data_IF_294203717771
#
_entry.id   IF_294203717771
#
_cell.length_a   1.000
_cell.length_b   1.000
_cell.length_c   1.000
_cell.angle_alpha   90.00
_cell.angle_beta   90.00
_cell.angle_gamma   90.00
#
_symmetry.space_group_name_H-M   'P 1'
#
loop_
_entity.id
_entity.type
_entity.pdbx_description
1 polymer ?
#
# COMPACT_ATOMS: atom_id res chain seq x y z
N UNK A 1 -32.39 -98.40 40.06
CA UNK A 1 -33.60 -98.63 38.64
C UNK A 1 -34.28 -96.81 38.85
N UNK A 2 -33.95 -96.47 38.02
CA UNK A 2 -34.99 -94.55 37.55
C UNK A 2 -33.32 -94.01 36.68
N UNK A 3 -33.13 -93.81 36.02
CA UNK A 3 -32.35 -93.36 34.98
C UNK A 3 -33.28 -91.74 34.94
N UNK A 4 -32.51 -90.68 35.25
CA UNK A 4 -32.95 -89.05 34.75
C UNK A 4 -31.74 -88.68 33.88
N UNK A 5 -32.41 -88.70 33.15
CA UNK A 5 -31.48 -87.37 31.62
C UNK A 5 -31.39 -86.18 31.60
N UNK A 6 -30.57 -85.59 32.33
CA UNK A 6 -29.94 -84.51 32.35
C UNK A 6 -30.33 -83.35 30.92
N UNK A 7 -31.02 -82.65 30.87
CA UNK A 7 -31.14 -81.59 28.98
C UNK A 7 -30.00 -80.62 29.50
N UNK A 8 -28.47 -80.39 28.78
CA UNK A 8 -28.35 -79.24 28.92
C UNK A 8 -29.01 -78.25 27.62
N UNK A 9 -29.20 -76.63 28.09
CA UNK A 9 -29.55 -76.13 27.25
C UNK A 9 -28.36 -75.35 27.04
N UNK A 10 -27.87 -75.24 25.72
CA UNK A 10 -26.71 -74.54 25.08
C UNK A 10 -27.43 -73.15 24.46
N UNK A 11 -27.45 -71.83 25.36
CA UNK A 11 -27.96 -70.98 25.14
C UNK A 11 -26.75 -70.23 23.81
N UNK A 12 -26.96 -69.97 22.75
CA UNK A 12 -26.64 -69.27 21.92
C UNK A 12 -26.75 -67.72 21.88
N UNK A 13 -25.23 -66.84 23.14
CA UNK A 13 -25.48 -65.46 22.79
C UNK A 13 -24.30 -64.98 21.75
N UNK A 14 -25.79 -64.21 20.91
CA UNK A 14 -25.46 -63.38 19.53
C UNK A 14 -24.46 -62.26 20.08
N UNK A 15 -22.99 -61.87 19.91
CA UNK A 15 -22.53 -61.14 19.96
C UNK A 15 -22.61 -59.86 18.68
N UNK A 16 -23.10 -59.22 19.02
CA UNK A 16 -23.78 -58.48 17.85
C UNK A 16 -22.54 -57.24 18.31
N UNK A 17 -21.20 -57.22 16.71
CA UNK A 17 -20.05 -56.42 17.26
C UNK A 17 -20.66 -55.34 15.92
N UNK A 18 -20.77 -54.29 17.27
CA UNK A 18 -21.01 -52.77 16.29
C UNK A 18 -19.81 -52.39 15.84
N UNK A 19 -19.80 -52.60 14.21
CA UNK A 19 -18.58 -52.05 13.94
C UNK A 19 -18.98 -50.47 13.69
N UNK A 20 -17.93 -49.52 14.47
CA UNK A 20 -18.12 -47.89 14.50
C UNK A 20 -16.53 -48.03 12.89
N UNK A 21 -17.69 -47.86 12.35
CA UNK A 21 -16.79 -46.98 11.36
C UNK A 21 -16.23 -46.02 11.33
N UNK A 22 -15.07 -46.22 11.60
CA UNK A 22 -14.39 -44.49 11.70
C UNK A 22 -13.93 -43.84 10.41
N UNK A 23 -14.80 -42.97 10.23
CA UNK A 23 -14.35 -42.34 8.47
C UNK A 23 -12.89 -41.89 8.46
N UNK A 24 -11.90 -42.94 8.44
CA UNK A 24 -10.55 -42.12 7.97
C UNK A 24 -10.83 -41.55 6.70
N UNK A 25 -11.02 -39.76 7.08
CA UNK A 25 -10.21 -38.86 6.32
C UNK A 25 -8.82 -39.03 5.73
N UNK A 26 -8.95 -39.65 4.83
CA UNK A 26 -8.14 -40.30 3.82
C UNK A 26 -8.05 -38.77 2.28
N UNK A 27 -7.81 -37.61 3.14
CA UNK A 27 -7.30 -36.74 1.51
C UNK A 27 -6.39 -35.95 2.24
N UNK A 28 -4.83 -37.18 2.57
CA UNK A 28 -3.30 -36.51 2.56
C UNK A 28 -2.84 -36.35 1.05
N UNK A 29 -3.44 -35.18 0.75
CA UNK A 29 -3.26 -34.33 -0.56
C UNK A 29 -2.35 -33.25 0.47
N UNK A 30 -0.78 -33.00 0.18
CA UNK A 30 -0.64 -31.90 0.63
C UNK A 30 -1.46 -30.37 0.59
N UNK A 31 -1.49 -29.49 1.33
CA UNK A 31 -2.53 -28.58 1.30
C UNK A 31 -1.85 -27.59 0.00
N UNK A 32 -2.60 -27.30 -0.91
CA UNK A 32 -1.93 -26.48 -2.03
C UNK A 32 -1.29 -25.36 -1.29
N UNK A 33 -0.23 -24.59 -1.77
CA UNK A 33 0.56 -23.74 -1.30
C UNK A 33 -0.30 -22.45 -1.78
N UNK A 34 -0.38 -21.29 -0.55
CA UNK A 34 -0.81 -20.24 -0.28
C UNK A 34 -0.79 -19.29 -1.53
N UNK A 35 -1.16 -18.68 -2.40
CA UNK A 35 -0.65 -17.53 -3.28
C UNK A 35 -0.71 -15.95 -2.12
N UNK A 36 0.20 -15.55 -2.64
CA UNK A 36 0.32 -14.08 -2.22
C UNK A 36 0.26 -12.76 -2.89
N UNK A 37 -1.15 -12.00 -2.60
CA UNK A 37 -1.03 -10.70 -3.10
C UNK A 37 -0.95 -9.43 -2.24
N UNK A 38 0.62 -9.45 -2.82
CA UNK A 38 0.60 -7.89 -1.77
C UNK A 38 0.51 -6.87 -2.64
N UNK A 39 -0.25 -5.86 -2.25
CA UNK A 39 -0.75 -4.68 -2.50
C UNK A 39 -0.37 -3.65 -1.96
N UNK A 40 0.38 -2.49 -2.22
CA UNK A 40 1.21 -1.12 -1.86
C UNK A 40 1.08 -0.06 -2.57
N UNK A 41 0.31 1.06 -1.83
CA UNK A 41 0.13 1.99 -2.50
C UNK A 41 1.48 2.97 -1.76
N UNK A 42 1.81 4.36 -2.54
CA UNK A 42 2.58 5.09 -1.99
C UNK A 42 2.09 6.77 -1.45
N UNK A 43 2.05 6.87 -0.26
CA UNK A 43 1.78 7.83 0.57
C UNK A 43 0.64 7.85 0.83
N UNK A 44 -0.10 7.08 1.14
CA UNK A 44 -1.30 6.81 1.37
C UNK A 44 -1.89 7.03 3.27
N UNK A 45 -2.08 7.89 3.73
CA UNK A 45 -2.49 8.20 5.26
C UNK A 45 -3.60 6.68 5.53
N UNK A 46 -3.40 6.48 6.55
CA UNK A 46 -4.39 5.44 7.61
C UNK A 46 -6.05 6.13 7.42
N UNK A 47 -5.90 7.54 7.77
CA UNK A 47 -6.84 8.31 8.05
C UNK A 47 -8.23 8.52 6.92
N UNK A 48 -7.12 8.52 5.49
CA UNK A 48 -8.16 8.21 4.14
C UNK A 48 -8.71 6.99 4.22
N UNK A 49 -8.66 6.09 4.90
CA UNK A 49 -9.62 4.62 4.71
C UNK A 49 -10.47 4.60 5.49
N UNK A 50 -11.98 4.32 5.27
CA UNK A 50 -12.99 4.55 6.01
C UNK A 50 -13.13 3.38 6.81
N UNK A 51 -12.12 1.94 6.60
CA UNK A 51 -11.86 1.15 7.48
C UNK A 51 -11.11 1.36 8.91
N UNK A 52 -10.62 3.01 9.02
CA UNK A 52 -9.96 3.56 10.15
C UNK A 52 -10.35 4.57 10.58
N UNK A 53 -11.15 5.61 9.04
CA UNK A 53 -11.41 6.81 9.66
C UNK A 53 -12.92 6.99 8.78
N UNK A 54 -13.78 7.48 8.86
CA UNK A 54 -14.81 8.17 8.01
C UNK A 54 -15.08 9.04 7.77
N UNK A 55 -13.76 10.31 8.08
CA UNK A 55 -14.36 11.95 8.18
C UNK A 55 -13.93 12.13 6.75
N UNK A 56 -13.48 11.70 5.48
CA UNK A 56 -13.31 12.21 4.57
C UNK A 56 -14.35 11.26 3.21
N UNK A 57 -13.21 10.26 3.13
CA UNK A 57 -14.28 9.58 2.02
C UNK A 57 -14.44 7.72 2.56
N UNK A 58 -15.47 7.22 1.53
CA UNK A 58 -15.38 5.83 1.91
C UNK A 58 -14.70 4.91 0.78
N UNK A 59 -13.75 4.12 1.48
CA UNK A 59 -13.08 2.98 0.60
C UNK A 59 -13.81 1.77 0.59
N UNK A 60 -14.93 1.59 0.12
CA UNK A 60 -15.74 -0.16 0.34
C UNK A 60 -15.02 -1.18 0.04
N UNK A 61 -14.22 -0.73 -1.36
CA UNK A 61 -13.59 -1.74 -1.95
C UNK A 61 -12.15 -2.35 -0.79
N UNK A 62 -11.31 -1.39 -0.78
CA UNK A 62 -10.15 -1.60 0.41
C UNK A 62 -10.77 -2.04 1.66
N UNK A 63 -11.96 -1.58 2.38
CA UNK A 63 -12.52 -2.37 3.54
C UNK A 63 -13.11 -3.38 3.55
N UNK A 64 -13.57 -4.10 2.27
CA UNK A 64 -13.67 -5.24 2.36
C UNK A 64 -12.42 -6.68 2.46
N UNK A 65 -11.09 -5.96 2.56
CA UNK A 65 -9.94 -6.59 2.91
C UNK A 65 -10.18 -6.46 4.22
N UNK A 66 -10.39 -5.22 5.08
CA UNK A 66 -11.05 -5.30 6.68
C UNK A 66 -12.00 -6.37 7.02
N UNK A 67 -12.85 -6.12 6.37
CA UNK A 67 -14.19 -6.98 6.75
C UNK A 67 -14.00 -8.02 7.02
N UNK A 68 -13.46 -8.70 5.86
CA UNK A 68 -13.07 -10.21 5.78
C UNK A 68 -11.56 -11.04 6.42
N UNK A 69 -10.78 -9.90 6.80
CA UNK A 69 -9.88 -10.02 7.32
C UNK A 69 -9.05 -9.50 8.76
N UNK A 70 -7.94 -9.12 8.87
CA UNK A 70 -7.68 -8.09 10.13
C UNK A 70 -7.57 -6.88 9.79
N UNK A 71 -7.89 -5.92 10.57
CA UNK A 71 -6.89 -4.59 10.57
C UNK A 71 -6.12 -4.50 11.29
N UNK A 72 -5.07 -4.11 11.51
CA UNK A 72 -3.99 -3.86 12.30
C UNK A 72 -3.90 -2.53 12.51
N UNK A 73 -4.00 -1.64 13.88
CA UNK A 73 -4.17 -0.70 14.55
C UNK A 73 -3.09 0.13 14.66
N UNK A 74 -1.99 -0.52 15.05
CA UNK A 74 -0.24 -0.26 15.46
C UNK A 74 0.39 -0.21 14.23
N UNK A 75 0.55 -0.33 13.08
CA UNK A 75 1.55 -0.80 12.02
C UNK A 75 1.83 0.58 11.91
N UNK A 76 3.79 0.98 11.25
CA UNK A 76 4.41 1.59 11.10
C UNK A 76 5.35 1.21 10.20
N UNK A 77 6.07 2.31 9.75
CA UNK A 77 7.59 1.76 9.15
C UNK A 77 8.98 1.83 9.71
N UNK A 78 9.43 1.58 9.35
CA UNK A 78 11.15 1.79 10.07
C UNK A 78 11.69 2.82 9.19
N UNK A 79 11.39 3.65 8.19
CA UNK A 79 11.93 4.76 7.64
C UNK A 79 10.76 4.97 7.00
N UNK A 80 10.46 6.43 7.01
CA UNK A 80 9.20 7.04 6.19
C UNK A 80 9.97 8.31 5.16
N UNK A 81 9.99 6.96 4.43
CA UNK A 81 10.38 7.51 2.60
C UNK A 81 10.61 6.04 1.65
N UNK A 82 9.89 6.21 0.72
CA UNK A 82 9.76 5.50 -0.26
C UNK A 82 10.70 4.29 -0.50
N UNK A 83 11.53 5.18 -1.20
CA UNK A 83 13.17 3.82 -1.31
C UNK A 83 13.22 3.08 0.22
N UNK A 84 13.85 4.09 0.91
CA UNK A 84 13.85 2.97 2.02
C UNK A 84 13.20 1.81 2.41
N UNK A 85 11.65 2.75 2.59
CA UNK A 85 10.58 1.95 3.27
C UNK A 85 10.37 0.71 2.45
N UNK A 86 10.26 0.33 1.00
CA UNK A 86 10.33 -0.65 -0.21
C UNK A 86 11.57 -1.68 0.58
N UNK A 87 12.65 -1.07 0.47
CA UNK A 87 13.92 -1.72 1.12
C UNK A 87 13.69 -2.67 2.56
N UNK A 88 12.80 -1.42 3.41
CA UNK A 88 12.73 -2.51 5.05
C UNK A 88 12.27 -3.66 4.65
N UNK A 89 10.70 -3.51 4.03
CA UNK A 89 9.85 -4.53 3.51
C UNK A 89 10.61 -5.84 2.62
N UNK A 90 10.72 -5.48 1.64
CA UNK A 90 11.58 -6.57 1.18
C UNK A 90 12.53 -7.12 1.41
N UNK A 91 13.41 -6.77 2.41
CA UNK A 91 14.76 -7.57 3.18
C UNK A 91 14.09 -7.66 4.60
N UNK A 92 13.06 -7.58 5.21
CA UNK A 92 13.02 -7.71 6.79
C UNK A 92 13.74 -7.04 7.40
N UNK A 93 14.70 -6.39 6.83
CA UNK A 93 15.77 -5.74 7.84
C UNK A 93 15.82 -3.72 8.01
N UNK A 94 15.62 -3.57 8.86
CA UNK A 94 16.17 -1.94 9.08
C UNK A 94 16.82 -1.17 7.64
N UNK A 95 16.91 -0.41 7.32
CA UNK A 95 18.02 0.28 6.47
C UNK A 95 19.34 0.88 7.11
N UNK A 96 19.36 0.64 7.70
CA UNK A 96 20.97 0.67 8.62
C UNK A 96 21.54 -0.59 8.28
N UNK A 97 20.58 -2.04 8.06
CA UNK A 97 21.36 -3.17 8.38
C UNK A 97 21.18 -3.33 6.25
N UNK A 98 20.26 -2.51 5.43
CA UNK A 98 19.56 -3.65 4.31
C UNK A 98 20.63 -2.46 3.18
N UNK A 99 21.03 -1.21 3.87
CA UNK A 99 22.22 -0.02 3.47
C UNK A 99 21.28 0.73 2.73
N UNK A 100 20.22 0.46 2.31
CA UNK A 100 19.45 1.59 1.69
C UNK A 100 18.79 2.51 2.84
N UNK A 101 19.60 3.74 2.64
CA UNK A 101 19.02 4.34 3.89
C UNK A 101 18.28 6.03 3.58
N UNK A 102 18.72 6.39 2.19
CA UNK A 102 17.73 7.70 1.23
C UNK A 102 17.34 7.35 0.17
N UNK A 103 16.83 8.13 -0.62
CA UNK A 103 16.36 8.19 -1.72
C UNK A 103 17.59 8.13 -2.73
N UNK A 104 18.41 9.00 -2.24
CA UNK A 104 19.51 9.23 -3.43
C UNK A 104 21.01 8.27 -3.61
N UNK A 105 21.25 6.96 -2.90
CA UNK A 105 21.46 5.89 -2.89
C UNK A 105 20.59 4.72 -3.96
N UNK A 106 21.73 3.59 -4.08
CA UNK A 106 21.11 2.86 -5.72
C UNK A 106 20.74 1.60 -4.21
N UNK A 107 19.99 0.56 -4.34
CA UNK A 107 19.52 -0.37 -3.84
C UNK A 107 20.17 -1.43 -4.01
N UNK A 108 21.53 -2.13 -3.52
CA UNK A 108 21.90 -3.63 -3.65
C UNK A 108 20.93 -4.72 -3.80
N UNK A 109 20.60 -4.75 -5.29
CA UNK A 109 20.27 -5.78 -5.95
C UNK A 109 20.53 -7.27 -5.58
N UNK A 110 21.79 -7.06 -5.55
CA UNK A 110 21.97 -8.70 -4.91
C UNK A 110 21.69 -9.08 -3.97
N UNK A 111 21.91 -8.69 -2.48
CA UNK A 111 21.27 -9.12 -1.48
C UNK A 111 20.01 -9.90 -1.12
N UNK A 112 20.09 -10.39 -0.27
CA UNK A 112 18.50 -11.47 -0.42
C UNK A 112 17.16 -10.92 -0.09
N UNK A 113 16.19 -11.32 -0.53
CA UNK A 113 15.12 -10.66 -0.43
C UNK A 113 14.05 -11.50 -0.32
N UNK A 114 13.24 -11.82 0.24
CA UNK A 114 11.59 -12.25 0.01
C UNK A 114 11.03 -12.75 -0.89
N UNK A 115 11.12 -12.23 -1.84
CA UNK A 115 11.08 -12.63 -3.41
C UNK A 115 12.18 -13.65 -4.28
N UNK A 116 13.26 -13.71 -3.74
CA UNK A 116 14.19 -14.34 -4.01
C UNK A 116 14.26 -16.02 -3.55
N UNK A 117 13.91 -15.93 -2.11
CA UNK A 117 13.36 -17.24 -1.71
C UNK A 117 12.11 -17.89 -1.97
N UNK A 118 11.28 -17.00 -1.87
CA UNK A 118 10.30 -17.58 -2.57
C UNK A 118 9.93 -18.15 -3.67
N UNK A 119 10.75 -17.32 -5.09
CA UNK A 119 11.14 -17.86 -6.18
C UNK A 119 11.95 -19.59 -5.38
N UNK A 120 12.93 -19.79 -5.09
CA UNK A 120 13.85 -20.76 -4.91
C UNK A 120 12.95 -21.90 -4.02
N UNK A 121 12.09 -21.30 -3.63
CA UNK A 121 10.67 -22.19 -3.15
C UNK A 121 9.72 -23.00 -4.09
N UNK A 122 9.80 -22.50 -5.23
CA UNK A 122 8.72 -23.05 -6.31
C UNK A 122 7.85 -21.54 -6.91
N UNK A 123 7.36 -20.72 -5.92
CA UNK A 123 6.80 -19.52 -6.50
C UNK A 123 7.11 -19.35 -7.58
N UNK A 124 5.72 -18.58 -8.59
CA UNK A 124 6.03 -17.73 -9.69
C UNK A 124 6.13 -16.11 -8.71
N UNK A 125 7.16 -15.46 -9.34
CA UNK A 125 6.97 -13.93 -8.32
C UNK A 125 7.01 -12.97 -9.85
N UNK A 126 5.94 -11.68 -8.84
CA UNK A 126 5.97 -10.52 -10.12
C UNK A 126 5.99 -9.60 -9.49
N UNK A 127 6.41 -7.99 -9.83
CA UNK A 127 6.33 -6.98 -9.54
C UNK A 127 5.83 -6.23 -10.58
N UNK A 128 5.24 -5.12 -10.19
CA UNK A 128 4.28 -4.30 -11.12
C UNK A 128 4.00 -3.31 -10.55
N UNK A 129 4.06 -2.19 -11.32
CA UNK A 129 3.43 -0.94 -11.07
C UNK A 129 5.04 0.13 -10.54
N UNK A 130 5.15 0.71 -8.73
CA UNK A 130 6.31 1.38 -8.93
C UNK A 130 7.07 0.62 -8.03
N UNK A 131 8.64 0.71 -8.67
CA UNK A 131 9.27 0.35 -7.93
C UNK A 131 10.34 1.38 -6.70
N UNK A 132 11.10 2.05 -7.36
CA UNK A 132 11.62 2.87 -6.96
C UNK A 132 12.62 3.18 -5.85
N UNK A 133 13.90 1.95 -6.47
CA UNK A 133 15.07 1.85 -5.75
C UNK A 133 15.95 1.90 -6.77
N UNK A 134 16.00 2.74 -7.70
CA UNK A 134 17.33 3.06 -8.95
C UNK A 134 17.73 1.86 -9.17
N UNK A 135 17.81 0.51 -8.57
CA UNK A 135 18.01 -0.56 -9.46
C UNK A 135 17.09 -1.45 -10.18
N UNK A 136 17.19 -2.12 -11.46
CA UNK A 136 16.18 -2.91 -11.90
C UNK A 136 15.76 -3.91 -10.84
N UNK A 137 14.33 -4.49 -10.77
CA UNK A 137 13.65 -5.66 -9.93
C UNK A 137 14.73 -6.87 -9.83
N UNK A 138 15.36 -7.85 -8.60
CA UNK A 138 15.90 -9.26 -8.94
C UNK A 138 14.80 -9.83 -8.08
N UNK A 139 14.94 -10.81 -8.36
CA UNK A 139 14.41 -12.26 -7.62
C UNK A 139 12.91 -12.22 -8.40
N UNK A 140 12.27 -11.57 -9.31
CA UNK A 140 11.20 -11.94 -9.91
C UNK A 140 11.53 -12.49 -11.36
N UNK A 141 10.17 -13.58 -11.30
CA UNK A 141 10.25 -13.74 -12.84
C UNK A 141 9.52 -12.91 -13.83
N UNK A 142 9.00 -12.19 -13.43
CA UNK A 142 8.27 -11.10 -14.46
C UNK A 142 8.30 -9.78 -13.83
N UNK A 143 8.50 -8.87 -14.36
CA UNK A 143 8.45 -7.52 -13.79
C UNK A 143 7.93 -5.76 -15.20
N UNK A 144 7.11 -5.44 -14.23
CA UNK A 144 6.96 -4.45 -14.97
C UNK A 144 6.34 -2.94 -14.46
N UNK A 145 7.52 -1.69 -14.15
CA UNK A 145 7.80 -0.88 -13.22
C UNK A 145 7.08 0.38 -13.94
N UNK A 146 7.28 1.51 -13.32
CA UNK A 146 7.14 2.44 -13.46
C UNK A 146 8.42 3.08 -13.55
N UNK A 147 8.88 4.14 -14.46
CA UNK A 147 10.10 5.02 -14.50
C UNK A 147 10.27 5.79 -13.21
N UNK A 148 10.88 5.98 -12.08
CA UNK A 148 11.38 6.44 -11.40
C UNK A 148 10.34 7.18 -10.16
N UNK A 149 9.44 8.06 -10.30
CA UNK A 149 8.10 8.50 -9.36
C UNK A 149 6.98 7.67 -10.11
N UNK A 150 6.75 7.66 -11.47
CA UNK A 150 6.07 7.59 -12.43
C UNK A 150 5.29 8.72 -12.53
N UNK A 151 4.28 8.74 -13.53
CA UNK A 151 4.06 10.09 -14.08
C UNK A 151 2.50 9.29 -13.99
N UNK A 152 1.54 10.06 -13.78
CA UNK A 152 -0.23 9.91 -13.49
C UNK A 152 -0.89 9.57 -14.87
N UNK A 153 -0.29 11.10 -16.34
CA UNK A 153 -1.00 10.72 -17.41
C UNK A 153 0.12 9.85 -18.53
N UNK A 154 -0.13 8.73 -19.18
CA UNK A 154 0.37 8.29 -20.58
C UNK A 154 2.17 7.92 -19.83
N UNK A 155 2.24 7.05 -18.69
CA UNK A 155 3.29 6.80 -18.13
C UNK A 155 3.79 5.85 -18.81
N UNK A 156 5.61 6.00 -18.64
CA UNK A 156 6.13 4.93 -19.40
C UNK A 156 6.61 4.01 -18.28
N UNK A 157 6.88 2.75 -18.85
CA UNK A 157 7.02 1.68 -17.69
C UNK A 157 7.97 0.92 -18.69
N UNK A 158 8.59 -0.22 -17.81
CA UNK A 158 9.55 -0.88 -18.47
C UNK A 158 9.03 -2.42 -17.75
N UNK A 159 9.11 -2.55 -18.99
CA UNK A 159 8.64 -4.22 -19.30
C UNK A 159 9.88 -5.20 -19.54
N UNK A 160 10.34 -6.11 -18.27
CA UNK A 160 11.73 -6.99 -17.71
C UNK A 160 12.78 -6.21 -18.59
N UNK A 161 13.14 -5.11 -18.97
CA UNK A 161 14.35 -4.20 -19.18
C UNK A 161 13.35 -3.69 -20.66
N UNK A 162 12.67 -3.54 -21.22
CA UNK A 162 12.19 -2.69 -22.24
C UNK A 162 10.86 -1.05 -21.73
N UNK A 163 12.08 -0.69 -22.31
CA UNK A 163 11.02 0.86 -21.96
C UNK A 163 9.46 0.80 -22.65
N UNK A 164 8.59 1.52 -22.42
CA UNK A 164 7.40 1.98 -23.32
C UNK A 164 6.70 2.60 -22.62
N UNK A 165 5.76 3.69 -23.38
CA UNK A 165 4.66 4.61 -23.27
C UNK A 165 3.53 3.66 -23.17
N UNK A 166 3.10 3.89 -21.92
CA UNK A 166 1.60 3.39 -22.26
C UNK A 166 0.52 4.28 -22.20
N UNK A 167 -0.43 4.57 -23.19
CA UNK A 167 -1.58 5.59 -23.24
C UNK A 167 -2.57 5.22 -22.09
N UNK A 168 -2.92 6.31 -20.98
CA UNK A 168 -4.17 6.13 -20.33
C UNK A 168 -3.47 6.52 -18.33
N UNK A 169 -4.56 6.00 -17.73
CA UNK A 169 -4.36 6.72 -16.24
C UNK A 169 -2.98 5.43 -15.60
N UNK A 170 -2.25 6.03 -14.91
CA UNK A 170 -1.01 4.83 -14.20
C UNK A 170 -1.74 3.75 -13.01
N UNK A 171 -2.96 4.59 -12.39
CA UNK A 171 -3.60 3.24 -11.26
C UNK A 171 -4.25 2.38 -12.46
N UNK A 172 -4.99 3.05 -13.29
CA UNK A 172 -5.53 2.06 -14.36
C UNK A 172 -4.62 1.14 -14.77
N UNK A 173 -3.72 1.33 -15.59
CA UNK A 173 -3.08 0.77 -16.05
C UNK A 173 -2.07 -0.30 -15.67
N UNK A 174 -1.62 -0.12 -13.98
CA UNK A 174 -1.53 -0.56 -13.27
C UNK A 174 -2.08 -2.31 -12.79
N UNK A 175 -3.22 -1.81 -12.65
CA UNK A 175 -3.76 -3.13 -12.65
C UNK A 175 -4.05 -3.77 -13.52
N UNK A 176 -4.26 -3.37 -15.27
CA UNK A 176 -4.95 -3.98 -16.26
C UNK A 176 -3.41 -5.02 -16.17
N UNK A 177 -2.20 -4.21 -15.85
CA UNK A 177 -0.97 -5.32 -15.98
C UNK A 177 -0.53 -6.37 -15.26
N UNK A 178 -1.64 -5.91 -14.02
CA UNK A 178 -1.63 -6.97 -12.56
C UNK A 178 -2.42 -8.03 -13.63
N UNK A 179 -3.44 -7.85 -14.25
CA UNK A 179 -4.77 -8.31 -14.51
C UNK A 179 -4.25 -9.90 -15.59
N UNK A 180 -3.65 -9.08 -16.60
CA UNK A 180 -2.70 -9.42 -17.41
C UNK A 180 -1.86 -10.63 -17.09
N UNK A 181 -0.88 -10.10 -16.44
CA UNK A 181 -0.22 -11.14 -15.48
C UNK A 181 -0.55 -12.42 -15.16
N UNK A 182 -1.95 -12.28 -14.79
CA UNK A 182 -2.81 -13.50 -13.47
C UNK A 182 -2.98 -14.09 -14.26
N UNK A 183 -3.76 -13.67 -15.59
CA UNK A 183 -4.79 -14.45 -16.56
C UNK A 183 -3.83 -14.92 -17.53
N UNK A 184 -3.04 -14.22 -18.57
CA UNK A 184 -2.07 -14.81 -19.37
C UNK A 184 -0.68 -15.38 -19.12
N UNK A 185 0.04 -14.59 -18.49
CA UNK A 185 1.62 -14.50 -18.48
C UNK A 185 1.69 -15.79 -17.09
N UNK A 186 1.56 -15.80 -15.82
CA UNK A 186 1.81 -16.99 -15.08
C UNK A 186 1.91 -17.90 -15.19
N UNK A 187 2.09 -18.96 -14.87
CA UNK A 187 2.09 -20.56 -15.04
C UNK A 187 1.00 -20.62 -13.86
N UNK A 188 -0.48 -21.01 -13.89
CA UNK A 188 -1.70 -21.20 -13.24
C UNK A 188 -1.42 -22.75 -12.35
N UNK A 189 -0.26 -23.47 -12.73
CA UNK A 189 0.13 -24.78 -12.25
C UNK A 189 0.83 -24.46 -10.63
N UNK A 190 1.77 -23.23 -10.28
CA UNK A 190 2.65 -22.22 -9.40
C UNK A 190 1.83 -22.17 -8.69
N UNK A 191 1.93 -21.62 -7.24
CA UNK A 191 1.82 -20.84 -6.62
C UNK A 191 2.26 -19.88 -6.68
N UNK A 192 1.64 -18.40 -6.45
CA UNK A 192 2.32 -16.46 -6.99
C UNK A 192 2.48 -16.22 -6.08
N UNK A 193 3.43 -14.95 -6.01
CA UNK A 193 3.55 -13.77 -5.08
C UNK A 193 3.77 -12.46 -6.12
N UNK A 194 2.50 -11.46 -5.86
CA UNK A 194 2.46 -10.55 -7.12
C UNK A 194 2.36 -9.52 -6.10
N UNK A 195 3.78 -8.79 -6.42
CA UNK A 195 3.92 -7.20 -5.20
C UNK A 195 2.89 -6.36 -6.56
N UNK A 196 2.01 -5.89 -6.22
CA UNK A 196 1.17 -4.42 -6.81
C UNK A 196 1.38 -3.29 -6.28
N UNK A 197 1.88 -2.81 -6.82
CA UNK A 197 2.03 -0.92 -5.88
C UNK A 197 1.65 0.14 -6.65
N UNK A 198 0.69 0.33 -5.98
CA UNK A 198 0.48 1.98 -7.26
C UNK A 198 1.31 3.12 -7.08
N UNK A 199 1.46 3.94 -7.79
CA UNK A 199 2.08 5.11 -8.03
C UNK A 199 0.97 6.09 -7.03
N UNK A 200 -0.49 6.10 -6.94
CA UNK A 200 -1.27 6.94 -6.29
C UNK A 200 -1.12 6.60 -5.10
N UNK A 201 -1.46 7.41 -3.90
CA UNK A 201 -1.98 8.44 -4.12
C UNK A 201 -0.55 9.99 -4.15
N UNK A 202 0.47 9.35 -4.33
CA UNK A 202 1.73 10.14 -4.21
C UNK A 202 1.33 11.28 -4.46
N UNK A 203 2.19 12.41 -4.49
CA UNK A 203 2.33 13.75 -5.22
C UNK A 203 3.24 13.90 -6.33
N UNK A 204 2.83 14.99 -7.33
CA UNK A 204 1.41 15.75 -7.14
C UNK A 204 0.48 14.88 -7.92
N UNK A 205 -0.90 15.49 -6.89
CA UNK A 205 -1.90 14.61 -6.90
C UNK A 205 -2.67 14.79 -8.52
N UNK A 206 -2.44 14.58 -9.14
CA UNK A 206 -3.54 14.11 -10.93
C UNK A 206 -4.60 13.77 -10.57
N UNK A 207 -5.71 13.82 -10.23
CA UNK A 207 -6.33 13.08 -10.75
C UNK A 207 -6.93 12.49 -11.80
N UNK A 208 -7.79 11.11 -12.13
CA UNK A 208 -8.30 10.68 -13.33
C UNK A 208 -9.09 11.63 -13.65
N UNK A 209 -9.53 11.83 -15.04
CA UNK A 209 -10.43 12.67 -15.78
C UNK A 209 -11.87 12.25 -15.69
N UNK A 210 -12.21 11.30 -15.32
CA UNK A 210 -13.37 11.08 -14.97
C UNK A 210 -13.68 11.05 -13.88
N UNK A 211 -12.53 11.41 -12.67
CA UNK A 211 -12.95 11.28 -11.12
C UNK A 211 -12.71 13.27 -11.02
N UNK A 212 -12.24 13.82 -11.69
CA UNK A 212 -12.15 15.16 -11.40
C UNK A 212 -12.75 15.73 -10.99
N UNK A 213 -14.36 15.75 -11.14
CA UNK A 213 -15.75 16.25 -10.01
C UNK A 213 -16.24 15.52 -9.19
N UNK A 214 -15.18 14.43 -8.62
CA UNK A 214 -15.89 13.89 -7.39
C UNK A 214 -15.85 15.05 -6.38
N UNK A 215 -16.36 14.99 -5.85
CA UNK A 215 -16.13 15.60 -3.87
C UNK A 215 -16.36 16.89 -4.31
N UNK A 216 -16.73 17.61 -5.64
CA UNK A 216 -17.18 18.94 -5.78
C UNK A 216 -17.39 19.69 -5.38
N UNK A 217 -18.72 19.48 -4.66
CA UNK A 217 -20.12 19.83 -3.07
C UNK A 217 -19.43 19.82 -2.14
N UNK A 218 -18.19 18.77 -1.38
CA UNK A 218 -17.95 18.37 -0.41
C UNK A 218 -17.12 19.52 -0.03
N UNK A 219 -16.84 19.94 2.10
CA UNK A 219 -15.70 20.85 2.10
C UNK A 219 -15.22 19.98 3.36
N UNK A 220 -13.85 19.62 2.85
CA UNK A 220 -13.59 18.35 4.20
C UNK A 220 -12.83 19.65 5.12
N UNK A 221 -13.31 18.74 6.74
CA UNK A 221 -13.15 19.51 7.86
C UNK A 221 -11.54 19.50 7.78
N UNK A 222 -10.91 21.15 8.76
CA UNK A 222 -9.54 20.92 8.73
C UNK A 222 -9.18 19.95 10.02
N UNK A 223 -7.66 19.67 9.91
CA UNK A 223 -7.75 18.94 11.29
C UNK A 223 -7.69 20.23 12.21
N UNK A 224 -7.69 19.47 13.72
CA UNK A 224 -7.85 20.06 14.95
C UNK A 224 -6.65 21.22 15.02
N UNK A 225 -5.36 20.79 14.45
CA UNK A 225 -3.98 20.90 14.85
C UNK A 225 -3.66 21.91 13.35
N UNK A 226 -4.51 22.03 12.44
CA UNK A 226 -4.18 22.68 11.12
C UNK A 226 -3.49 24.13 11.67
N UNK A 227 -3.81 24.84 12.57
CA UNK A 227 -3.00 26.42 13.09
C UNK A 227 -1.89 25.99 13.90
N UNK A 228 -1.25 24.83 13.63
CA UNK A 228 -0.10 24.36 15.20
C UNK A 228 0.79 25.78 15.06
N UNK A 229 0.94 26.40 16.16
CA UNK A 229 2.25 27.05 16.52
C UNK A 229 3.37 26.62 16.74
N UNK A 230 3.69 25.22 16.84
CA UNK A 230 4.75 24.60 17.09
C UNK A 230 5.56 24.82 18.56
N UNK A 231 4.54 25.26 19.36
CA UNK A 231 5.07 25.93 20.66
C UNK A 231 5.98 25.09 21.53
N UNK A 232 7.00 25.13 22.00
CA UNK A 232 8.09 24.37 22.33
C UNK A 232 8.76 23.15 21.61
N UNK A 233 8.66 23.11 20.26
CA UNK A 233 8.83 22.32 19.17
C UNK A 233 9.90 22.91 18.02
N UNK A 234 10.57 23.19 18.73
CA UNK A 234 11.74 23.57 17.73
C UNK A 234 11.86 23.12 16.27
N UNK A 235 12.26 21.45 16.32
CA UNK A 235 12.37 20.66 15.09
C UNK A 235 10.99 20.84 14.21
N UNK A 236 10.05 20.81 15.06
CA UNK A 236 8.79 20.90 13.81
C UNK A 236 8.49 22.19 13.62
N UNK A 237 9.03 23.30 13.93
CA UNK A 237 8.93 24.70 13.58
C UNK A 237 9.42 25.13 12.50
N UNK A 238 10.76 24.26 12.71
CA UNK A 238 11.83 24.76 11.00
C UNK A 238 11.36 24.05 10.01
N UNK A 239 10.90 22.98 10.16
CA UNK A 239 10.20 22.26 8.73
C UNK A 239 9.62 22.95 7.70
N UNK A 240 10.09 22.63 6.74
CA UNK A 240 9.45 23.14 4.91
C UNK A 240 8.28 22.52 4.40
N UNK A 241 7.52 22.01 4.97
CA UNK A 241 6.27 20.97 4.67
C UNK A 241 5.03 21.88 5.09
N UNK A 242 4.69 23.09 5.19
CA UNK A 242 3.82 23.73 5.47
C UNK A 242 2.33 23.72 3.96
N UNK A 243 1.82 23.41 4.10
CA UNK A 243 0.48 24.02 3.33
C UNK A 243 0.23 25.20 2.72
N UNK A 244 0.30 26.62 3.85
CA UNK A 244 0.51 27.76 3.52
C UNK A 244 1.72 28.39 2.77
N UNK A 245 2.69 27.85 3.07
CA UNK A 245 4.25 28.87 2.71
C UNK A 245 4.81 27.72 1.58
N UNK A 246 4.77 26.10 1.72
CA UNK A 246 5.46 25.13 1.15
C UNK A 246 4.86 24.55 -0.26
N UNK A 247 3.39 24.14 0.21
CA UNK A 247 2.61 23.90 -1.22
C UNK A 247 2.75 24.89 -2.20
N UNK A 248 3.44 24.28 -3.39
CA UNK A 248 3.56 24.82 -4.72
C UNK A 248 2.04 25.13 -5.15
N UNK A 249 1.88 26.51 -5.81
CA UNK A 249 0.59 26.99 -6.30
C UNK A 249 0.91 26.13 -7.63
N UNK A 250 1.67 25.73 -8.55
CA UNK A 250 1.86 25.57 -10.13
C UNK A 250 1.94 23.59 -10.34
N UNK A 251 2.61 22.86 -9.24
CA UNK A 251 3.31 21.84 -9.21
C UNK A 251 2.06 20.85 -8.34
N UNK A 252 1.93 21.77 -7.23
CA UNK A 252 1.20 20.65 -6.46
C UNK A 252 -0.60 21.73 -6.39
N UNK A 253 -0.86 22.33 -6.93
CA UNK A 253 -2.25 22.79 -7.08
C UNK A 253 -2.69 23.05 -8.52
N UNK A 254 -1.46 22.92 -9.30
CA UNK A 254 -2.16 23.16 -10.53
C UNK A 254 -2.87 24.11 -11.18
N UNK A 255 -2.17 25.30 -10.67
CA UNK A 255 -2.57 26.87 -11.01
C UNK A 255 -2.00 27.43 -11.96
N UNK A 256 -1.16 26.26 -13.08
CA UNK A 256 -0.43 27.38 -14.41
C UNK A 256 -1.70 28.03 -15.09
N UNK A 257 -1.54 28.76 -15.51
CA UNK A 257 -2.84 29.16 -16.20
C UNK A 257 -1.91 29.69 -17.72
N UNK A 258 -3.04 30.05 -19.08
CA UNK A 258 -2.48 30.06 -20.11
C UNK A 258 -1.82 31.36 -20.56
N UNK A 259 -2.21 32.11 -19.63
CA UNK A 259 -1.52 33.09 -20.08
C UNK A 259 -0.08 33.43 -19.63
N UNK A 260 0.73 32.57 -18.57
CA UNK A 260 1.53 32.80 -17.84
C UNK A 260 1.74 33.47 -16.87
N UNK A 261 0.48 33.84 -16.27
CA UNK A 261 0.74 35.15 -15.07
C UNK A 261 0.99 34.30 -13.81
N UNK A 262 0.54 33.00 -13.78
CA UNK A 262 0.92 32.26 -12.37
C UNK A 262 2.18 31.60 -12.34
N UNK A 263 3.27 32.00 -11.27
CA UNK A 263 4.09 31.21 -11.10
C UNK A 263 4.60 30.45 -10.16
N UNK A 264 5.22 29.60 -10.05
CA UNK A 264 6.14 29.11 -8.50
C UNK A 264 6.98 29.92 -8.04
N UNK A 265 7.21 29.54 -6.82
CA UNK A 265 8.04 30.38 -6.22
C UNK A 265 9.46 29.42 -6.75
N UNK A 266 9.41 28.01 -7.16
CA UNK A 266 10.84 27.25 -7.52
C UNK A 266 10.47 26.96 -8.84
N UNK A 267 11.53 27.50 -10.40
CA UNK A 267 11.53 26.95 -11.48
C UNK A 267 11.05 25.31 -11.80
N UNK A 268 12.14 24.82 -10.92
CA UNK A 268 12.09 23.13 -10.95
C UNK A 268 10.58 23.07 -11.11
N UNK A 269 10.07 23.42 -10.03
CA UNK A 269 8.60 22.90 -9.38
C UNK A 269 7.69 23.91 -10.80
N UNK A 270 7.80 24.84 -11.37
CA UNK A 270 7.24 25.19 -12.38
C UNK A 270 7.29 24.58 -13.69
N UNK A 271 8.14 24.44 -14.36
CA UNK A 271 8.87 23.38 -14.77
C UNK A 271 8.45 21.98 -14.79
N UNK A 272 8.18 21.66 -14.04
CA UNK A 272 7.85 20.12 -14.30
C UNK A 272 6.50 20.34 -13.79
N UNK A 273 5.37 20.84 -12.92
CA UNK A 273 4.06 21.20 -13.17
C UNK A 273 3.58 21.29 -14.77
N UNK A 274 4.14 22.08 -15.42
CA UNK A 274 3.91 22.19 -16.95
C UNK A 274 4.20 21.17 -17.33
N UNK A 275 5.56 20.41 -17.39
CA UNK A 275 5.70 19.01 -18.32
C UNK A 275 5.05 17.76 -18.10
N UNK A 276 3.93 17.79 -16.64
CA UNK A 276 3.36 16.74 -16.20
C UNK A 276 1.83 17.36 -17.59
N UNK A 277 1.13 18.31 -17.26
CA UNK A 277 0.25 18.94 -18.15
C UNK A 277 0.44 18.22 -19.74
N UNK A 278 1.87 18.61 -20.23
CA UNK A 278 2.48 18.27 -21.77
C UNK A 278 2.31 16.93 -22.52
N UNK A 279 2.34 16.47 -20.74
CA UNK A 279 2.42 15.26 -21.09
C UNK A 279 0.74 14.30 -21.79
N UNK A 280 -0.23 15.59 -21.49
CA UNK A 280 -1.62 14.26 -21.38
C UNK A 280 -1.79 14.59 -22.84
N UNK A 281 -2.64 13.57 -23.58
CA UNK A 281 -3.44 13.66 -25.32
C UNK A 281 -3.96 14.98 -25.22
N UNK A 282 -4.81 14.93 -26.38
CA UNK A 282 -5.78 16.66 -26.41
C UNK A 282 -6.89 16.36 -25.41
N UNK A 283 -7.59 14.64 -25.82
CA UNK A 283 -8.78 14.51 -25.07
C UNK A 283 -9.04 14.42 -23.24
N UNK A 284 -7.62 14.05 -22.65
CA UNK A 284 -7.13 14.43 -21.62
C UNK A 284 -7.02 15.93 -21.40
N UNK A 285 -6.18 16.47 -22.42
CA UNK A 285 -6.35 18.13 -21.63
C UNK A 285 -7.44 18.96 -21.79
N UNK A 286 -8.32 18.49 -22.68
CA UNK A 286 -9.45 18.81 -22.72
C UNK A 286 -10.31 18.69 -21.47
N UNK A 287 -10.47 17.57 -21.24
CA UNK A 287 -11.41 17.51 -19.76
C UNK A 287 -10.61 18.01 -18.78
N UNK A 288 -9.30 18.31 -18.75
CA UNK A 288 -8.70 18.86 -17.79
C UNK A 288 -8.84 20.64 -18.12
N UNK A 289 -8.82 20.78 -18.44
CA UNK A 289 -8.92 22.55 -19.08
C UNK A 289 -10.28 22.84 -18.31
N UNK A 290 -11.50 21.78 -19.10
CA UNK A 290 -12.84 22.58 -18.40
C UNK A 290 -12.90 22.39 -16.96
N UNK A 291 -12.01 21.82 -16.35
CA UNK A 291 -12.17 21.63 -15.13
C UNK A 291 -10.93 22.63 -13.78
N UNK A 292 -10.17 22.69 -14.91
CA UNK A 292 -8.81 23.33 -13.81
C UNK A 292 -9.00 25.12 -14.62
N UNK A 293 -9.90 25.54 -15.38
CA UNK A 293 -9.55 26.89 -15.99
C UNK A 293 -10.56 27.65 -14.88
N UNK A 294 -11.82 27.08 -14.79
CA UNK A 294 -12.59 28.20 -13.90
C UNK A 294 -12.22 28.28 -12.59
N UNK A 295 -11.39 27.42 -11.89
CA UNK A 295 -10.92 27.36 -10.91
C UNK A 295 -9.67 27.92 -10.92
N UNK A 296 -8.76 28.34 -11.87
CA UNK A 296 -7.65 29.17 -12.21
C UNK A 296 -8.27 30.45 -11.95
N UNK A 297 -9.23 30.68 -13.09
CA UNK A 297 -9.80 32.25 -13.17
C UNK A 297 -10.11 32.77 -11.52
N UNK A 298 -11.09 31.80 -10.75
CA UNK A 298 -11.35 31.86 -9.59
C UNK A 298 -10.30 33.10 -8.69
N UNK A 299 -9.46 31.72 -8.86
CA UNK A 299 -8.28 32.08 -8.17
C UNK A 299 -7.54 33.00 -8.09
N UNK A 300 -7.17 33.72 -9.95
CA UNK A 300 -6.91 34.81 -9.99
C UNK A 300 -7.64 36.13 -9.79
N UNK A 301 -8.88 36.34 -9.79
CA UNK A 301 -9.81 37.12 -9.57
C UNK A 301 -9.92 37.17 -7.78
N UNK A 302 -9.63 35.94 -6.98
CA UNK A 302 -10.18 36.54 -5.26
C UNK A 302 -8.83 37.01 -4.59
N UNK A 303 -7.70 37.12 -5.20
CA UNK A 303 -6.13 37.14 -4.55
C UNK A 303 -6.47 36.94 -3.10
N UNK A 304 -6.65 35.85 -2.62
CA UNK A 304 -6.85 34.96 -1.24
C UNK A 304 -5.32 35.06 -0.60
N UNK A 305 -5.50 35.65 0.57
CA UNK A 305 -4.24 35.80 1.39
C UNK A 305 -4.36 35.00 3.15
N UNK A 306 -3.26 34.76 3.60
CA UNK A 306 -3.82 34.57 5.21
C UNK A 306 -4.60 33.02 5.47
N UNK A 307 -5.04 33.30 5.96
CA UNK A 307 -5.68 32.13 7.03
C UNK A 307 -6.74 31.42 5.38
N UNK A 308 -7.71 32.66 4.56
CA UNK A 308 -8.55 32.28 3.65
C UNK A 308 -7.43 31.30 2.17
N UNK A 309 -6.48 31.93 1.96
CA UNK A 309 -5.22 31.28 1.12
C UNK A 309 -5.09 29.55 1.56
N UNK A 310 -4.68 29.98 3.15
CA UNK A 310 -4.31 28.34 3.85
C UNK A 310 -5.56 27.60 3.61
N UNK A 311 -6.62 27.90 4.16
CA UNK A 311 -7.91 27.12 3.48
C UNK A 311 -8.27 26.25 2.40
N UNK A 312 -8.39 27.08 1.00
CA UNK A 312 -8.21 27.08 -0.21
C UNK A 312 -7.06 26.27 -0.87
N UNK A 313 -5.67 26.48 -0.26
CA UNK A 313 -4.87 25.26 -0.55
C UNK A 313 -5.41 24.26 0.01
N UNK A 314 -5.60 23.66 1.24
CA UNK A 314 -6.16 22.39 1.79
C UNK A 314 -7.41 22.25 1.15
N UNK A 315 -8.45 22.63 0.88
CA UNK A 315 -9.25 22.18 0.39
C UNK A 315 -8.79 21.60 -1.68
N UNK A 316 -8.05 22.45 -2.41
CA UNK A 316 -7.27 22.10 -3.08
C UNK A 316 -6.78 20.84 -3.16
N UNK A 317 -6.05 20.64 -2.47
CA UNK A 317 -5.14 19.49 -1.87
C UNK A 317 -6.08 18.28 -1.46
N UNK A 318 -7.10 18.26 -0.63
CA UNK A 318 -7.96 17.23 -0.02
C UNK A 318 -8.75 16.77 -1.29
N UNK A 319 -9.16 17.68 -2.25
CA UNK A 319 -10.42 17.05 -3.00
C UNK A 319 -9.39 16.24 -4.07
N UNK A 320 -8.10 17.00 -5.02
CA UNK A 320 -7.57 16.47 -5.58
C UNK A 320 -6.53 14.91 -5.16
N UNK A 321 -6.31 14.74 -3.77
CA UNK A 321 -5.56 13.72 -3.17
C UNK A 321 -6.67 13.01 -2.84
N UNK A 322 -7.84 12.84 -2.33
CA UNK A 322 -8.77 11.83 -2.11
C UNK A 322 -9.55 11.35 -3.46
N UNK A 323 -10.03 12.43 -4.71
CA UNK A 323 -9.94 11.78 -5.83
C UNK A 323 -8.83 10.74 -6.50
N UNK A 324 -7.79 10.50 -6.14
CA UNK A 324 -6.92 9.74 -6.48
C UNK A 324 -6.94 8.46 -5.32
N UNK A 325 -7.37 8.22 -4.20
CA UNK A 325 -7.32 7.31 -3.60
C UNK A 325 -9.31 6.89 -3.71
N UNK A 326 -9.77 7.39 -4.19
CA UNK A 326 -11.35 6.72 -4.72
C UNK A 326 -11.02 6.14 -6.04
N UNK A 327 -9.76 6.64 -6.94
CA UNK A 327 -9.18 5.52 -8.11
C UNK A 327 -8.52 4.39 -7.56
N UNK A 328 -7.73 4.77 -6.76
CA UNK A 328 -7.30 3.03 -6.00
C UNK A 328 -8.15 2.66 -5.46
N UNK A 329 -9.26 2.84 -4.57
CA UNK A 329 -10.31 1.64 -4.17
C UNK A 329 -11.15 1.60 -5.23
N UNK A 330 -11.57 1.88 -6.18
CA UNK A 330 -12.17 1.41 -7.53
C UNK A 330 -11.26 0.00 -8.37
N UNK A 331 -10.09 0.29 -8.32
CA UNK A 331 -9.08 -0.44 -8.39
C UNK A 331 -8.35 -1.67 -7.94
N UNK A 332 -9.01 -1.32 -6.53
CA UNK A 332 -8.59 -2.61 -5.62
C UNK A 332 -9.99 -3.47 -5.91
N UNK A 333 -11.27 -3.14 -5.60
CA UNK A 333 -12.29 -4.00 -6.04
C UNK A 333 -11.85 -4.45 -7.55
N UNK A 334 -11.58 -3.73 -8.67
CA UNK A 334 -11.33 -5.08 -9.67
C UNK A 334 -10.49 -6.26 -9.21
N UNK A 335 -9.39 -6.02 -8.95
CA UNK A 335 -8.67 -6.99 -8.81
C UNK A 335 -9.19 -7.95 -7.58
N UNK A 336 -9.45 -7.54 -6.63
CA UNK A 336 -10.59 -8.15 -5.52
C UNK A 336 -11.45 -9.17 -6.57
N UNK A 337 -12.32 -8.96 -7.45
CA UNK A 337 -13.47 -9.43 -7.89
C UNK A 337 -12.50 -10.24 -8.59
N UNK A 338 -11.93 -9.81 -9.42
CA UNK A 338 -11.38 -11.20 -10.39
C UNK A 338 -10.36 -12.29 -9.70
N UNK A 339 -10.31 -11.81 -8.13
CA UNK A 339 -9.81 -13.51 -7.68
C UNK A 339 -11.11 -13.95 -7.29
N UNK A 340 -12.23 -13.32 -6.54
CA UNK A 340 -12.91 -14.09 -6.25
C UNK A 340 -13.74 -14.91 -7.98
N UNK A 341 -13.83 -14.44 -8.86
CA UNK A 341 -14.34 -14.51 -10.22
C UNK A 341 -13.71 -16.66 -10.91
N UNK A 342 -11.85 -16.06 -10.38
CA UNK A 342 -11.33 -17.03 -11.19
C UNK A 342 -10.73 -18.20 -9.96
N UNK A 343 -11.31 -18.46 -8.13
CA UNK A 343 -11.67 -18.99 -7.56
C UNK A 343 -10.23 -19.12 -7.15
N UNK A 344 -9.65 -17.93 -7.03
CA UNK A 344 -8.06 -17.61 -6.09
C UNK A 344 -8.35 -17.15 -5.43
N UNK A 345 -9.48 -16.85 -4.58
CA UNK A 345 -9.57 -15.68 -2.95
C UNK A 345 -9.93 -16.21 -2.33
N UNK A 346 -9.88 -17.58 -2.35
CA UNK A 346 -9.97 -18.84 -0.56
C UNK A 346 -8.60 -19.30 -0.55
N UNK A 347 -7.72 -19.16 -1.74
CA UNK A 347 -6.02 -19.65 -1.98
C UNK A 347 -5.26 -18.33 -1.89
N UNK A 348 -5.59 -17.32 -1.65
CA UNK A 348 -4.69 -15.92 -1.95
C UNK A 348 -4.26 -15.16 -0.16
N UNK A 349 -3.56 -15.34 0.28
CA UNK A 349 -3.16 -14.19 1.14
C UNK A 349 -3.09 -12.82 0.76
N UNK A 350 -4.33 -11.95 1.06
CA UNK A 350 -4.04 -10.73 0.71
C UNK A 350 -3.65 -9.23 1.50
N UNK A 351 -2.88 -8.34 1.01
CA UNK A 351 -1.96 -7.65 2.27
C UNK A 351 -2.52 -6.48 1.41
N UNK A 352 -3.13 -5.16 2.14
CA UNK A 352 -3.48 -3.88 1.84
C UNK A 352 -2.07 -2.76 2.72
N UNK A 353 -1.37 -1.89 1.89
CA UNK A 353 -0.41 -1.26 3.07
C UNK A 353 -0.11 -0.05 2.18
N UNK A 354 0.34 1.05 2.88
CA UNK A 354 1.28 2.11 2.31
C UNK A 354 3.03 1.83 2.35
N UNK A 355 3.51 2.53 1.77
CA UNK A 355 5.05 2.27 2.01
C UNK A 355 5.52 3.35 3.26
N UNK A 356 4.21 4.37 3.87
CA UNK A 356 4.38 5.33 4.45
C UNK A 356 3.07 6.23 5.11
N UNK A 357 3.26 6.48 6.08
CA UNK A 357 1.82 7.51 6.38
C UNK A 357 2.35 9.01 5.48
N UNK A 358 0.95 10.08 5.39
CA UNK A 358 1.43 11.26 5.06
C UNK A 358 0.33 12.10 6.16
N UNK A 359 0.68 13.71 6.01
CA UNK A 359 0.09 14.58 6.77
C UNK A 359 -1.17 14.95 5.64
N UNK A 360 -2.40 14.87 6.18
CA UNK A 360 -3.04 15.56 5.72
C UNK A 360 -3.92 16.72 6.41
N UNK A 361 -3.04 17.63 6.62
CA UNK A 361 -2.81 18.80 7.03
C UNK A 361 -2.86 19.03 8.45
N UNK A 362 -2.40 18.09 9.21
CA UNK A 362 -2.29 18.11 10.51
C UNK A 362 -0.98 19.03 10.42
N UNK A 363 -0.99 19.23 11.70
CA UNK A 363 0.62 20.08 11.85
C UNK A 363 0.26 21.54 10.71
N UNK A 364 -0.79 21.95 10.22
CA UNK A 364 -0.22 22.35 8.95
C UNK A 364 0.40 22.37 7.58
N UNK A 365 0.78 21.09 7.81
CA UNK A 365 1.50 20.02 6.94
C UNK A 365 0.68 19.45 5.74
N UNK A 366 1.99 19.20 4.93
CA UNK A 366 1.26 18.24 3.63
C UNK A 366 3.03 17.30 3.78
N UNK A 367 2.96 16.31 3.15
CA UNK A 367 4.81 15.72 2.69
C UNK A 367 4.14 13.87 3.74
N UNK A 368 5.47 13.46 4.37
CA UNK A 368 5.68 12.26 5.38
C UNK A 368 7.29 12.86 6.18
N UNK A 369 8.15 11.92 6.19
CA UNK A 369 9.55 12.00 6.97
C UNK A 369 9.61 12.44 8.17
N UNK A 370 8.64 13.92 8.49
CA UNK A 370 9.06 13.95 10.10
C UNK A 370 8.57 12.92 10.96
N UNK A 371 8.98 13.01 12.36
CA UNK A 371 8.59 11.86 13.10
C UNK A 371 7.69 11.58 13.91
N UNK A 372 6.21 12.18 13.13
CA UNK A 372 4.76 12.28 14.17
C UNK A 372 4.25 10.61 13.42
N UNK A 373 3.24 10.48 14.21
CA UNK A 373 2.18 9.30 13.65
C UNK A 373 1.89 9.30 12.45
N UNK A 374 1.51 10.40 11.81
CA UNK A 374 0.87 10.88 10.75
C UNK A 374 2.19 10.19 9.53
N UNK A 375 3.20 9.85 9.40
CA UNK A 375 4.32 10.31 8.77
C UNK A 375 4.65 8.76 8.81
N UNK A 376 5.02 7.96 9.81
CA UNK A 376 5.20 6.86 10.24
C UNK A 376 4.45 5.54 10.41
N UNK A 377 2.63 5.80 10.72
CA UNK A 377 1.87 4.92 10.97
C UNK A 377 1.44 4.96 9.57
N UNK A 378 1.11 3.35 8.94
CA UNK A 378 0.82 3.05 7.93
C UNK A 378 -0.36 1.96 7.91
N UNK A 379 -1.32 2.49 7.08
CA UNK A 379 -2.39 1.29 7.01
C UNK A 379 -2.00 -0.12 6.89
N UNK A 380 -2.32 -1.05 7.39
CA UNK A 380 -2.42 -2.59 7.25
C UNK A 380 -3.62 -3.11 7.33
N UNK A 381 -4.14 -3.47 6.26
CA UNK A 381 -5.04 -4.76 6.48
C UNK A 381 -4.89 -6.28 5.33
N UNK A 382 -4.97 -7.12 6.47
CA UNK A 382 -4.50 -8.59 6.20
C UNK A 382 -6.21 -9.34 6.07
N UNK A 383 -5.84 -10.03 4.78
CA UNK A 383 -7.04 -11.37 4.59
C UNK A 383 -6.25 -12.73 4.67
N UNK A 384 -6.14 -13.69 5.27
CA UNK A 384 -5.70 -14.67 5.64
C UNK A 384 -6.91 -15.88 4.90
N UNK A 385 -7.64 -16.80 4.29
CA UNK A 385 -7.99 -17.70 4.19
C UNK A 385 -8.38 -18.29 5.55
N UNK A 386 -9.33 -18.32 6.02
CA UNK A 386 -9.68 -19.18 7.21
C UNK A 386 -9.24 -18.66 9.05
N UNK A 387 -8.31 -17.41 8.06
CA UNK A 387 -7.94 -16.67 9.43
C UNK A 387 -8.78 -15.98 10.17
N UNK A 388 -7.91 -14.67 11.21
CA UNK A 388 -8.54 -14.35 12.33
C UNK A 388 -9.28 -13.39 11.54
N UNK A 389 -10.58 -12.25 11.77
CA UNK A 389 -10.86 -11.34 11.38
C UNK A 389 -10.89 -10.49 11.99
N UNK A 390 -11.02 -8.77 12.46
CA UNK A 390 -11.45 -7.95 13.39
C UNK A 390 -9.73 -7.24 13.45
N UNK A 391 -9.71 -6.24 14.79
CA UNK A 391 -8.74 -5.53 15.19
C UNK A 391 -7.23 -6.46 16.09
N UNK A 392 -6.68 -5.84 15.26
CA UNK A 392 -5.19 -6.71 15.83
C UNK A 392 -4.06 -5.36 16.75
N UNK A 393 -4.31 -5.24 17.65
CA UNK A 393 -3.52 -4.01 18.55
C UNK A 393 -1.94 -4.40 18.63
N UNK A 394 -1.21 -5.34 18.21
CA UNK A 394 0.13 -5.36 18.27
C UNK A 394 1.12 -4.54 17.42
N UNK A 395 1.86 -4.08 18.38
CA UNK A 395 2.81 -3.16 17.17
C UNK A 395 3.64 -4.16 16.63
N UNK A 396 3.62 -3.20 14.96
CA UNK A 396 3.80 -4.55 14.15
C UNK A 396 4.72 -3.34 13.00
N UNK A 397 5.46 -3.38 12.22
CA UNK A 397 6.49 -3.09 11.10
C UNK A 397 6.63 -3.20 9.47
N UNK A 398 6.90 -2.59 8.73
CA UNK A 398 6.88 -2.92 7.24
C UNK A 398 8.28 -3.87 7.43
N UNK A 399 8.79 -4.42 7.93
CA UNK A 399 10.69 -5.22 8.32
C UNK A 399 9.91 -6.75 8.51
N UNK A 400 8.02 -6.57 8.99
CA UNK A 400 7.35 -8.06 9.16
C UNK A 400 6.87 -8.56 8.32
N UNK A 401 6.80 -8.17 7.26
CA UNK A 401 5.74 -9.09 5.94
C UNK A 401 6.73 -10.16 5.12
N UNK A 402 8.30 -9.38 5.07
CA UNK A 402 9.38 -10.74 4.70
C UNK A 402 8.84 -11.85 5.35
N UNK A 403 9.25 -11.81 7.28
CA UNK A 403 9.31 -12.98 7.83
C UNK A 403 7.47 -13.95 7.04
N UNK A 404 6.60 -12.91 7.82
CA UNK A 404 5.29 -13.86 7.46
C UNK A 404 5.23 -14.00 5.88
N UNK A 405 5.35 -13.35 5.03
CA UNK A 405 5.15 -14.44 3.62
C UNK A 405 6.51 -15.27 3.36
N UNK A 406 7.73 -15.85 3.98
CA UNK A 406 7.88 -17.00 4.23
C UNK A 406 7.73 -18.00 4.58
N UNK A 407 7.10 -17.93 6.40
CA UNK A 407 6.68 -18.82 7.06
C UNK A 407 4.77 -18.87 6.38
N UNK A 408 4.56 -18.36 6.14
CA UNK A 408 2.98 -18.95 4.82
C UNK A 408 3.07 -19.90 4.20
N UNK A 409 4.87 -19.76 3.27
CA UNK A 409 5.16 -20.47 2.20
C UNK A 409 5.69 -22.02 2.86
N UNK A 410 6.01 -21.72 3.74
CA UNK A 410 7.26 -22.99 4.86
C UNK A 410 8.19 -22.80 4.42
N UNK A 411 8.65 -21.66 4.06
CA UNK A 411 10.44 -21.22 3.89
C UNK A 411 11.30 -20.90 4.96
N UNK A 412 11.95 -21.84 5.80
CA UNK A 412 12.73 -20.91 6.64
C UNK A 412 13.39 -19.59 6.53
N UNK A 413 12.99 -18.64 7.57
CA UNK A 413 13.15 -17.25 7.69
C UNK A 413 15.00 -17.20 8.00
N UNK A 414 15.39 -16.73 7.08
CA UNK A 414 16.88 -16.40 7.26
C UNK A 414 17.33 -15.70 8.50
N UNK A 415 18.42 -15.84 9.43
CA UNK A 415 18.45 -15.40 10.85
C UNK A 415 18.56 -13.94 11.20
N UNK A 416 19.25 -13.29 9.77
CA UNK A 416 19.62 -11.88 9.15
C UNK A 416 18.45 -11.54 8.86
N UNK A 417 17.26 -11.49 9.07
CA UNK A 417 15.84 -10.76 9.13
C UNK A 417 15.63 -10.27 10.52
N UNK A 418 15.16 -8.72 10.73
CA UNK A 418 15.27 -8.45 11.75
C UNK A 418 13.65 -8.00 12.42
N UNK A 419 12.70 -8.58 11.27
CA UNK A 419 11.53 -9.02 11.69
C UNK A 419 10.98 -9.91 11.67
N UNK A 420 9.40 -10.18 12.54
CA UNK A 420 8.73 -11.31 12.81
C UNK A 420 7.75 -11.26 12.11
N UNK A 421 7.28 -12.25 12.54
CA UNK A 421 5.99 -12.90 11.80
C UNK A 421 4.63 -12.19 11.97
N UNK A 422 4.37 -12.26 11.28
CA UNK A 422 2.57 -12.25 11.53
C UNK A 422 1.52 -12.30 11.27
N UNK A 423 2.26 -14.40 10.62
CA UNK A 423 1.23 -15.12 10.40
C UNK A 423 0.53 -15.86 12.03
N UNK A 424 1.16 -16.01 13.22
CA UNK A 424 0.57 -16.43 14.13
C UNK A 424 -0.41 -15.46 14.66
N UNK A 425 -0.69 -14.04 14.51
CA UNK A 425 -1.55 -12.88 14.70
C UNK A 425 -2.57 -13.22 13.71
N UNK A 426 -2.47 -13.57 12.68
CA UNK A 426 -3.26 -13.91 11.78
C UNK A 426 -4.11 -15.15 12.26
N UNK A 427 -3.48 -16.17 12.86
CA UNK A 427 -4.29 -16.84 12.31
C UNK A 427 -5.28 -17.19 13.99
N UNK A 428 -4.54 -16.03 14.85
CA UNK A 428 -5.78 -15.68 16.00
C UNK A 428 -4.80 -15.70 17.02
N UNK A 429 -3.73 -16.49 16.85
CA UNK A 429 -2.77 -16.55 18.10
C UNK A 429 -1.73 -15.18 18.65
N UNK A 430 -1.77 -15.48 20.37
CA UNK A 430 -1.63 -14.13 20.93
C UNK A 430 0.23 -14.54 22.03
N UNK A 431 1.20 -14.50 20.71
CA UNK A 431 2.39 -14.59 21.46
C UNK A 431 2.42 -13.69 22.79
N UNK A 432 3.31 -14.26 24.20
CA UNK A 432 3.58 -14.18 25.44
C UNK A 432 4.45 -13.17 24.85
N UNK A 433 5.89 -13.24 23.87
CA UNK A 433 6.93 -12.55 24.12
C UNK A 433 7.08 -11.16 22.99
N UNK A 434 5.35 -10.72 22.29
CA UNK A 434 5.37 -10.30 21.05
C UNK A 434 6.33 -8.52 21.63
N UNK A 435 7.02 -7.97 20.57
CA UNK A 435 7.49 -6.58 20.87
C UNK A 435 6.26 -5.37 21.34
N UNK A 436 7.13 -4.96 22.47
CA UNK A 436 6.31 -3.48 23.23
C UNK A 436 6.74 -1.96 22.46
N UNK A 437 7.89 -2.00 21.72
CA UNK A 437 9.13 -1.16 21.37
C UNK A 437 9.27 -1.34 19.75
N UNK A 438 9.44 -0.31 18.69
CA UNK A 438 9.69 0.04 17.71
C UNK A 438 11.09 0.56 17.26
N UNK A 439 12.00 0.18 16.22
CA UNK A 439 13.21 0.70 16.16
C UNK A 439 12.77 2.29 15.01
N UNK A 440 12.68 3.03 15.19
CA UNK A 440 12.21 3.77 13.25
C UNK A 440 13.86 5.12 13.24
N UNK A 441 13.97 4.93 12.27
CA UNK A 441 15.16 6.26 11.95
C UNK A 441 15.07 6.60 10.68
N UNK A 442 15.16 7.88 10.64
CA UNK A 442 14.93 8.81 9.38
C UNK A 442 16.35 9.20 9.17
N UNK A 443 16.69 8.94 7.62
CA UNK A 443 18.10 9.42 7.36
C UNK A 443 18.85 10.51 6.48
N UNK A 444 17.41 11.35 5.88
CA UNK A 444 17.98 11.84 4.58
C UNK A 444 17.50 13.51 5.29
N UNK A 445 18.98 14.06 5.67
CA UNK A 445 18.84 15.62 5.86
C UNK A 445 20.13 16.00 5.16
N UNK A 446 20.06 17.26 4.71
CA UNK A 446 18.35 17.50 3.97
C UNK A 446 18.22 16.73 3.13
N UNK A 447 16.41 16.74 3.08
CA UNK A 447 16.14 16.09 1.97
C UNK A 447 15.54 17.33 1.29
N UNK A 448 14.73 16.61 -0.15
CA UNK A 448 13.81 17.71 -0.46
C UNK A 448 12.20 17.79 0.35
N UNK A 449 12.12 19.21 0.64
CA UNK A 449 11.41 19.75 0.86
C UNK A 449 11.72 19.88 2.25
N UNK A 450 13.35 20.14 2.44
CA UNK A 450 13.95 20.89 3.50
C UNK A 450 13.97 19.87 4.46
N UNK A 451 13.38 19.26 4.71
CA UNK A 451 13.41 18.43 6.24
C UNK A 451 14.61 18.57 7.13
N UNK A 452 14.36 19.43 8.40
CA UNK A 452 15.40 19.60 9.29
C UNK A 452 15.73 18.08 9.75
N UNK A 453 17.36 18.09 9.99
CA UNK A 453 17.40 17.40 11.41
C UNK A 453 16.67 17.41 12.53
N UNK A 454 15.94 16.34 13.00
CA UNK A 454 15.35 16.01 14.57
C UNK A 454 15.53 14.94 15.48
N UNK A 455 15.66 14.65 16.70
CA UNK A 455 15.86 13.81 17.33
C UNK A 455 14.82 13.57 18.48
#
# INVERSE_FOLDING_TARGET
MKTNKLFILTGLAAIASTSCSQKENTSGQPAKPMNILYIMTDDHSFQTISAYDKRYIQTPNIDRIANEGVRFTNSFVANSISGPSRACMLTGKHSHKNGFIDNAHTFDGSQQTFPKLLRKAGYQTAMIGKWHLTSDPTGFDYWNILVGQGDYYNPIFIDNGEKRQIEGYATNITTDLALDWLDNKRDKSKPFCLLLHHKAPHRTWMPDTCDLRLYDDVTFPLPENFYDDYAGRIAASEQEMSIIKDMDIVYDLKMADKENEIHSSNADLEKYGRELYNRMNPDQKAAWDAYYDPIIQDFKAKKRTGKELAEWKYQRYMHDCLRLIDSVDRNIGIVLDYLEKNDLLDNTLIVYTSDQGFYMGEHGWFDKRFMYEESFRTPLLMRLPGGKKGDIPQLVQNIDYAPTFLELAGVPIPADIQGESLLPLLKGERPENWRNSLYYHYYEYPAEHSVKRHY
#
